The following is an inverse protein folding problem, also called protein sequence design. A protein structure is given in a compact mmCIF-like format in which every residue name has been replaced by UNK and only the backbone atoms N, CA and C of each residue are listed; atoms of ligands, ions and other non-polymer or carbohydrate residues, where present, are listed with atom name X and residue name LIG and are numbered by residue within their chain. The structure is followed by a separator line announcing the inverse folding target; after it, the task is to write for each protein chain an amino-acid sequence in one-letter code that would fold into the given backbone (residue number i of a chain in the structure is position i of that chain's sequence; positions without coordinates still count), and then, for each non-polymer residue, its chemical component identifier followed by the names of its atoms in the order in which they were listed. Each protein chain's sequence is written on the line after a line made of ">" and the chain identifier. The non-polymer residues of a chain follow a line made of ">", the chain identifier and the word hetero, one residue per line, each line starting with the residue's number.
data_IF_398817444868
#
_entry.id   IF_398817444868
#
_cell.length_a   1.000
_cell.length_b   1.000
_cell.length_c   1.000
_cell.angle_alpha   90.00
_cell.angle_beta   90.00
_cell.angle_gamma   90.00
#
_symmetry.space_group_name_H-M   'P 1'
#
loop_
_entity.id
_entity.type
_entity.pdbx_description
1 polymer ?
#
# COMPACT_ATOMS: atom_id res chain seq x y z
N UNK A 1 0.22 -17.77 10.97
CA UNK A 1 -1.15 -18.24 10.48
C UNK A 1 -1.18 -19.02 9.22
N UNK A 2 -1.61 -19.65 8.41
CA UNK A 2 -1.24 -19.81 6.92
C UNK A 2 -2.68 -20.35 7.27
N UNK A 3 -2.87 -19.05 5.86
CA UNK A 3 -4.18 -18.99 4.96
C UNK A 3 -4.66 -20.16 4.43
N UNK A 4 -5.62 -21.14 4.50
CA UNK A 4 -6.07 -22.11 3.64
C UNK A 4 -7.13 -21.94 2.66
N UNK A 5 -7.36 -21.14 2.35
CA UNK A 5 -8.50 -20.57 1.10
C UNK A 5 -8.58 -19.12 0.91
N UNK A 6 -8.37 -18.77 -0.10
CA UNK A 6 -9.10 -17.44 -0.65
C UNK A 6 -9.75 -16.38 -0.02
N UNK A 7 -10.93 -16.91 1.15
CA UNK A 7 -11.75 -16.52 1.53
C UNK A 7 -10.74 -15.83 3.18
N UNK A 8 -9.92 -16.54 3.46
CA UNK A 8 -9.48 -16.06 4.85
C UNK A 8 -7.95 -14.80 4.23
N UNK A 9 -7.47 -15.18 2.90
CA UNK A 9 -6.22 -14.00 2.76
C UNK A 9 -6.76 -12.78 2.36
N UNK A 10 -6.17 -12.02 2.91
CA UNK A 10 -7.06 -10.72 2.99
C UNK A 10 -6.85 -9.43 1.56
N UNK A 11 -7.17 -10.32 0.87
CA UNK A 11 -6.90 -9.57 -0.57
C UNK A 11 -7.70 -8.27 -0.39
N UNK A 12 -7.37 -6.94 -1.45
CA UNK A 12 -8.22 -5.86 -0.89
C UNK A 12 -9.34 -5.69 -1.85
N UNK A 13 -10.21 -5.56 -1.30
CA UNK A 13 -12.02 -5.54 -1.55
C UNK A 13 -11.90 -5.02 -2.44
N UNK A 14 -12.88 -4.08 -3.38
CA UNK A 14 -13.04 -3.30 -4.23
C UNK A 14 -13.69 -1.55 -3.59
N UNK A 15 -14.59 -2.53 -2.08
CA UNK A 15 -15.25 -1.57 -1.10
C UNK A 15 -13.69 -0.46 -0.48
N UNK A 16 -12.73 -0.99 -0.25
CA UNK A 16 -11.61 -0.95 0.10
C UNK A 16 -10.59 0.14 -0.98
N UNK A 17 -10.89 -0.23 -2.07
CA UNK A 17 -10.04 1.09 -3.01
C UNK A 17 -10.40 2.15 -2.47
N UNK A 18 -9.18 3.25 -3.01
CA UNK A 18 -8.79 4.75 -2.58
C UNK A 18 -9.46 5.12 -3.87
N UNK A 19 -9.75 6.39 -3.93
CA UNK A 19 -9.53 7.19 -5.45
C UNK A 19 -8.42 7.07 -6.11
N UNK A 20 -8.37 5.96 -7.56
CA UNK A 20 -7.23 6.19 -7.72
C UNK A 20 -7.37 7.33 -9.44
N UNK A 21 -6.12 8.17 -9.33
CA UNK A 21 -5.84 9.42 -10.50
C UNK A 21 -4.89 8.51 -11.65
N UNK A 22 -4.70 8.28 -12.30
CA UNK A 22 -3.84 8.24 -13.71
C UNK A 22 -3.25 8.85 -14.77
N UNK A 23 -2.49 9.72 -14.58
CA UNK A 23 -2.18 10.55 -15.69
C UNK A 23 -0.47 9.68 -16.20
N UNK A 24 -0.79 9.98 -18.01
CA UNK A 24 0.39 9.60 -18.84
C UNK A 24 0.76 10.45 -19.14
N UNK A 25 2.63 10.82 -18.67
CA UNK A 25 3.09 11.80 -19.10
C UNK A 25 3.72 11.53 -20.46
N UNK A 26 3.04 12.91 -21.52
CA UNK A 26 3.26 12.58 -22.77
C UNK A 26 5.01 12.81 -22.91
N UNK A 27 5.86 11.80 -23.18
CA UNK A 27 7.25 11.60 -23.65
C UNK A 27 7.03 10.94 -24.97
N UNK A 28 6.28 10.98 -26.05
CA UNK A 28 6.86 10.39 -27.16
C UNK A 28 8.29 10.28 -28.04
N UNK A 29 9.33 10.70 -27.10
CA UNK A 29 10.42 11.01 -27.80
C UNK A 29 11.68 10.00 -27.50
N UNK A 30 10.77 9.33 -26.00
CA UNK A 30 11.46 8.33 -25.36
C UNK A 30 10.64 6.63 -25.68
N UNK A 31 11.46 5.81 -25.81
CA UNK A 31 11.08 4.01 -25.84
C UNK A 31 9.99 3.98 -24.66
N UNK A 32 9.36 3.15 -25.27
CA UNK A 32 8.15 2.41 -24.42
C UNK A 32 9.19 1.60 -23.35
N UNK A 33 9.23 1.79 -21.84
CA UNK A 33 9.51 0.81 -21.28
C UNK A 33 8.74 -0.25 -20.24
N UNK A 34 7.72 -0.70 -21.36
CA UNK A 34 6.10 -1.60 -20.83
C UNK A 34 6.04 -1.25 -19.33
N UNK A 35 4.63 -1.50 -19.11
CA UNK A 35 3.75 -1.17 -18.37
C UNK A 35 3.83 -1.81 -16.93
N UNK A 36 4.04 -3.39 -17.35
CA UNK A 36 3.51 -4.40 -16.12
C UNK A 36 3.82 -4.44 -14.72
N UNK A 37 5.03 -4.35 -14.26
CA UNK A 37 5.62 -3.74 -13.03
C UNK A 37 5.95 -2.62 -12.56
N UNK A 38 6.08 -1.41 -13.67
CA UNK A 38 6.77 -0.64 -13.20
C UNK A 38 5.67 0.45 -12.12
N UNK A 39 4.19 0.48 -12.69
CA UNK A 39 3.47 0.82 -12.55
C UNK A 39 2.68 0.68 -10.71
N UNK A 40 2.78 -0.69 -10.41
CA UNK A 40 2.34 -1.44 -9.16
C UNK A 40 3.18 -1.16 -7.88
N UNK A 41 4.38 -1.79 -8.15
CA UNK A 41 5.17 -1.71 -6.65
C UNK A 41 5.18 0.01 -6.71
N UNK A 42 5.76 0.64 -7.28
CA UNK A 42 6.10 2.45 -6.46
C UNK A 42 4.66 2.97 -5.86
N UNK A 43 3.38 2.96 -6.80
CA UNK A 43 2.13 2.94 -5.91
C UNK A 43 1.92 2.26 -4.77
N UNK A 44 1.80 1.09 -4.77
CA UNK A 44 1.73 0.50 -3.22
C UNK A 44 2.58 0.42 -2.30
N UNK A 45 4.12 0.99 -2.54
CA UNK A 45 4.72 1.24 -1.53
C UNK A 45 4.79 2.54 -0.91
N UNK A 46 4.34 4.02 -1.61
CA UNK A 46 3.77 4.81 -1.79
C UNK A 46 2.67 4.99 -0.54
N UNK A 47 1.96 4.28 -1.10
CA UNK A 47 0.65 4.08 0.00
C UNK A 47 1.03 3.66 1.28
N UNK A 48 1.91 2.47 1.78
CA UNK A 48 2.16 1.56 2.24
C UNK A 48 3.35 3.00 3.48
N UNK A 49 4.05 3.71 2.89
CA UNK A 49 4.73 4.65 3.31
C UNK A 49 3.60 6.09 4.02
N UNK A 50 3.03 6.41 3.00
CA UNK A 50 2.19 7.74 3.97
C UNK A 50 1.39 7.38 4.83
N UNK A 51 0.36 5.84 5.03
CA UNK A 51 0.33 5.60 5.90
C UNK A 51 0.77 5.26 7.42
N UNK A 52 2.23 4.60 6.79
CA UNK A 52 3.55 4.56 8.33
C UNK A 52 3.91 5.97 8.57
N UNK A 53 4.30 7.16 7.53
CA UNK A 53 4.22 8.09 8.29
C UNK A 53 3.22 8.94 8.63
N UNK A 54 1.87 9.11 8.30
CA UNK A 54 0.78 9.62 9.10
C UNK A 54 0.49 8.94 10.73
N UNK A 55 0.90 7.81 10.46
CA UNK A 55 0.86 7.30 12.01
C UNK A 55 1.72 7.80 12.60
N UNK A 56 2.75 7.93 12.47
CA UNK A 56 4.21 8.40 13.36
C UNK A 56 4.20 9.43 13.42
N UNK A 57 3.58 10.06 12.80
CA UNK A 57 3.08 11.93 12.80
C UNK A 57 2.02 12.08 14.43
N UNK A 58 1.41 11.23 13.81
CA UNK A 58 0.17 11.00 15.16
C UNK A 58 0.23 10.70 16.71
N UNK A 59 1.26 9.26 16.13
CA UNK A 59 1.54 8.85 17.42
C UNK A 59 3.19 8.98 17.94
N UNK A 60 4.32 9.49 17.83
CA UNK A 60 5.69 9.64 17.82
C UNK A 60 6.16 8.15 17.49
N UNK A 61 5.18 7.30 17.05
CA UNK A 61 5.95 6.00 17.45
C UNK A 61 6.03 5.51 15.99
N UNK A 62 7.16 4.93 15.21
CA UNK A 62 7.87 4.53 13.95
C UNK A 62 6.72 2.82 13.86
N UNK A 63 6.45 2.87 12.54
CA UNK A 63 5.82 1.41 12.25
C UNK A 63 6.98 0.63 11.45
N UNK A 64 7.37 -0.27 11.87
CA UNK A 64 8.07 -1.33 10.94
C UNK A 64 8.08 -2.16 10.73
N UNK A 65 6.87 -3.13 11.32
CA UNK A 65 5.90 -4.87 10.59
C UNK A 65 4.97 -4.66 9.91
N UNK A 66 5.35 -4.87 8.92
CA UNK A 66 3.98 -5.30 7.82
C UNK A 66 3.26 -6.54 8.29
N UNK A 67 2.14 -7.01 7.76
CA UNK A 67 1.06 -5.83 6.99
C UNK A 67 0.82 -5.27 8.63
N UNK A 68 0.56 -3.83 8.72
CA UNK A 68 0.00 -3.14 8.89
C UNK A 68 -1.75 -2.89 9.43
N UNK A 69 -2.08 -4.00 10.29
CA UNK A 69 -3.63 -4.57 10.37
C UNK A 69 -3.68 -3.93 11.64
N UNK A 70 -5.46 -3.11 11.33
CA UNK A 70 -5.95 -2.26 13.01
C UNK A 70 -5.33 -3.30 14.46
N UNK A 71 -5.46 -4.39 14.39
CA UNK A 71 -5.06 -4.89 15.73
C UNK A 71 -3.81 -5.09 16.24
N UNK A 72 -3.10 -4.94 15.40
CA UNK A 72 -1.61 -4.99 15.33
C UNK A 72 -0.62 -3.13 15.67
N UNK A 73 -1.73 -2.27 15.07
CA UNK A 73 -1.61 -0.91 15.28
C UNK A 73 -2.18 -0.77 16.60
N UNK A 74 -3.33 -1.65 16.73
CA UNK A 74 -3.82 -1.06 18.28
C UNK A 74 -2.90 -0.81 19.34
N UNK A 75 -2.40 -2.92 19.40
CA UNK A 75 -1.37 -3.37 20.10
C UNK A 75 -0.11 -2.36 20.46
N UNK A 76 0.33 -2.00 19.14
CA UNK A 76 1.46 -0.46 19.01
C UNK A 76 1.47 0.82 19.90
N UNK A 77 0.42 0.70 20.43
CA UNK A 77 -0.05 2.29 20.51
C UNK A 77 -0.16 1.87 22.24
N UNK A 78 -0.84 1.04 22.90
CA UNK A 78 -0.54 0.56 24.12
C UNK A 78 0.67 0.41 24.50
#
# INVERSE_FOLDING_TARGET
>A
MLTRNWSDYPILRFSQLLKVQVELINRPELPSLGEGAHGHGPTVTAIAFAFAFAFAHASGKRLRDLPMTAERLKKFLV
#
